data_IF_244870867996
#
_entry.id   IF_244870867996
#
_cell.length_a   1.000
_cell.length_b   1.000
_cell.length_c   1.000
_cell.angle_alpha   90.00
_cell.angle_beta   90.00
_cell.angle_gamma   90.00
#
_symmetry.space_group_name_H-M   'P 1'
#
loop_
_entity.id
_entity.type
_entity.pdbx_description
1 polymer ?
#
# COMPACT_ATOMS: atom_id res chain seq x y z
N UNK A 1 -30.34 17.30 12.33
CA UNK A 1 -29.13 17.51 12.48
C UNK A 1 -28.93 18.81 13.30
N UNK A 2 -28.33 18.66 14.57
CA UNK A 2 -27.87 19.41 15.81
C UNK A 2 -26.70 19.88 15.51
N UNK A 3 -26.03 20.39 14.36
CA UNK A 3 -24.87 20.63 14.01
C UNK A 3 -24.77 22.35 13.93
N UNK A 4 -23.97 23.12 14.88
CA UNK A 4 -23.95 24.33 14.52
C UNK A 4 -23.65 25.18 13.05
N UNK A 5 -24.21 26.23 12.96
CA UNK A 5 -24.27 26.59 11.33
C UNK A 5 -22.91 27.22 11.17
N UNK A 6 -22.48 26.93 10.06
CA UNK A 6 -21.13 27.82 9.73
C UNK A 6 -21.59 28.71 8.53
N UNK A 7 -21.13 29.88 8.17
CA UNK A 7 -21.09 30.91 7.33
C UNK A 7 -19.92 31.08 6.79
N UNK A 8 -19.95 30.55 5.23
CA UNK A 8 -18.68 30.64 4.60
C UNK A 8 -18.39 31.94 4.19
N UNK A 9 -19.36 32.88 4.12
CA UNK A 9 -18.99 34.61 3.81
C UNK A 9 -18.27 35.01 5.27
N UNK A 10 -18.44 34.91 6.10
CA UNK A 10 -17.62 35.67 7.08
C UNK A 10 -16.77 34.70 7.64
N UNK A 11 -16.50 33.48 7.46
CA UNK A 11 -15.46 32.59 7.75
C UNK A 11 -15.29 31.52 9.25
N UNK A 12 -16.96 32.08 9.79
CA UNK A 12 -17.00 31.25 10.98
C UNK A 12 -18.29 30.80 11.38
N UNK A 13 -18.92 29.85 12.79
CA UNK A 13 -20.23 29.54 13.08
C UNK A 13 -20.67 30.45 13.86
N UNK A 14 -21.77 30.80 13.32
CA UNK A 14 -22.74 31.61 14.04
C UNK A 14 -23.47 31.43 15.08
N UNK A 15 -23.00 30.37 15.65
CA UNK A 15 -22.94 30.15 17.18
C UNK A 15 -21.90 29.42 17.91
N UNK A 16 -21.74 29.87 19.42
CA UNK A 16 -20.60 29.62 19.81
C UNK A 16 -20.32 28.05 20.26
N UNK A 17 -19.50 27.13 20.16
CA UNK A 17 -19.50 25.81 20.72
C UNK A 17 -19.45 25.69 22.01
N UNK A 18 -20.09 24.61 22.38
CA UNK A 18 -20.59 24.48 23.97
C UNK A 18 -19.31 24.06 24.41
N UNK A 19 -18.45 23.90 24.03
CA UNK A 19 -16.95 22.56 24.35
C UNK A 19 -15.58 23.07 24.22
N UNK A 20 -14.73 23.34 24.91
CA UNK A 20 -13.50 23.70 24.67
C UNK A 20 -12.87 22.76 24.33
N UNK A 21 -12.15 22.09 23.58
CA UNK A 21 -12.07 20.92 22.68
C UNK A 21 -10.16 20.59 23.46
N UNK A 22 -9.40 22.04 23.62
CA UNK A 22 -8.16 21.98 24.25
C UNK A 22 -8.08 23.24 25.17
N UNK A 23 -7.97 22.94 26.69
CA UNK A 23 -8.28 24.20 27.33
C UNK A 23 -6.75 24.79 27.58
N UNK A 24 -5.91 24.08 27.46
CA UNK A 24 -4.26 24.39 27.06
C UNK A 24 -3.52 25.19 25.85
N UNK A 25 -5.13 25.43 25.15
CA UNK A 25 -4.53 25.96 23.83
C UNK A 25 -5.32 27.06 23.69
N UNK A 26 -4.98 28.79 23.86
CA UNK A 26 -5.93 29.65 23.91
C UNK A 26 -6.35 30.06 22.82
N UNK A 27 -5.97 29.36 21.18
CA UNK A 27 -7.36 29.61 20.30
C UNK A 27 -8.37 28.94 20.37
N UNK A 28 -8.41 27.70 21.07
CA UNK A 28 -9.59 27.15 21.48
C UNK A 28 -10.63 27.95 22.27
N UNK A 29 -10.53 28.62 22.71
CA UNK A 29 -11.28 29.82 23.47
C UNK A 29 -11.86 30.30 22.63
N UNK A 30 -11.59 30.78 20.97
CA UNK A 30 -11.97 31.34 20.22
C UNK A 30 -13.28 30.41 19.47
N UNK A 31 -14.35 30.58 20.01
CA UNK A 31 -15.57 29.52 19.99
C UNK A 31 -16.51 29.30 18.83
N UNK A 32 -16.22 30.56 17.88
CA UNK A 32 -16.70 30.66 16.78
C UNK A 32 -15.57 30.28 15.17
N UNK A 33 -14.61 29.86 15.79
CA UNK A 33 -13.25 29.78 14.94
C UNK A 33 -13.72 28.23 14.02
N UNK A 34 -13.52 28.58 12.46
CA UNK A 34 -13.58 26.96 11.77
C UNK A 34 -11.85 26.39 11.88
N UNK A 35 -11.65 25.38 12.64
CA UNK A 35 -10.35 24.23 11.89
C UNK A 35 -9.22 25.32 12.73
N UNK A 36 -9.70 26.20 14.19
CA UNK A 36 -8.21 26.74 14.81
C UNK A 36 -8.02 28.29 13.89
N UNK A 37 -8.72 28.87 13.03
CA UNK A 37 -8.31 30.11 12.09
C UNK A 37 -7.15 29.45 11.11
N UNK A 38 -7.10 27.28 10.76
CA UNK A 38 -6.14 27.60 10.22
C UNK A 38 -7.25 26.12 8.84
N UNK A 39 -8.46 26.34 8.25
CA UNK A 39 -8.41 25.58 7.38
C UNK A 39 -7.52 25.09 6.29
N UNK A 40 -7.08 25.18 5.93
CA UNK A 40 -6.65 24.45 4.53
C UNK A 40 -5.55 23.64 5.39
N UNK A 41 -4.57 23.96 6.41
CA UNK A 41 -3.71 22.85 7.27
C UNK A 41 -4.40 21.47 7.70
N UNK A 42 -5.40 21.42 7.94
CA UNK A 42 -6.26 20.20 8.74
C UNK A 42 -7.12 19.44 7.45
N UNK A 43 -7.60 20.29 6.40
CA UNK A 43 -8.19 19.54 5.14
C UNK A 43 -7.08 19.13 4.24
N UNK A 44 -5.99 19.87 4.27
CA UNK A 44 -4.82 18.78 3.41
C UNK A 44 -4.20 17.98 3.77
N UNK A 45 -4.28 17.55 5.24
CA UNK A 45 -3.83 16.34 5.77
C UNK A 45 -4.85 15.22 5.60
N UNK A 46 -6.33 15.05 5.39
CA UNK A 46 -6.90 13.64 5.27
C UNK A 46 -7.05 13.65 3.81
N UNK A 47 -6.33 14.33 2.40
CA UNK A 47 -6.20 14.08 1.10
C UNK A 47 -4.95 13.75 1.24
N UNK A 48 -4.06 14.32 1.39
CA UNK A 48 -2.67 13.93 1.18
C UNK A 48 -2.73 12.41 1.63
N UNK A 49 -3.10 12.17 3.25
CA UNK A 49 -2.88 10.85 3.60
C UNK A 49 -2.91 9.57 2.81
N UNK A 50 -4.61 9.54 1.99
CA UNK A 50 -4.69 8.31 1.59
C UNK A 50 -3.38 8.58 0.27
N UNK A 51 -2.98 9.30 -0.50
CA UNK A 51 -2.07 9.26 -1.36
C UNK A 51 -0.74 8.63 -1.01
N UNK A 52 -0.28 9.00 0.24
CA UNK A 52 1.07 8.44 0.72
C UNK A 52 0.81 7.08 0.92
N UNK A 53 -0.28 6.53 1.45
CA UNK A 53 -0.37 5.43 1.72
C UNK A 53 -0.25 4.35 0.35
N UNK A 54 -0.91 4.93 -0.85
CA UNK A 54 -1.01 4.50 -2.38
C UNK A 54 0.20 4.34 -2.78
N UNK A 55 1.45 5.02 -2.62
CA UNK A 55 2.66 4.77 -2.88
C UNK A 55 3.41 3.90 -1.71
N UNK A 56 3.18 3.88 -1.03
CA UNK A 56 3.76 2.99 0.25
C UNK A 56 2.96 1.27 -0.17
N UNK A 57 2.01 1.23 -0.09
CA UNK A 57 1.02 -0.24 -1.02
C UNK A 57 2.14 -0.31 -2.30
N UNK A 58 2.36 0.37 -3.07
CA UNK A 58 2.61 0.13 -4.42
C UNK A 58 4.18 -0.32 -4.27
N UNK A 59 4.92 0.17 -3.66
CA UNK A 59 6.44 0.00 -3.44
C UNK A 59 6.91 -1.26 -2.64
N UNK A 60 6.33 -1.44 -2.00
CA UNK A 60 5.63 -3.07 -0.95
C UNK A 60 5.39 -3.42 -1.65
N UNK A 61 4.17 -3.78 -2.49
CA UNK A 61 4.20 -4.77 -3.40
C UNK A 61 4.86 -5.62 -4.74
N UNK A 62 5.57 -4.52 -5.15
CA UNK A 62 6.16 -4.81 -6.14
C UNK A 62 7.36 -5.88 -5.48
N UNK A 63 8.11 -5.20 -4.61
CA UNK A 63 9.43 -5.79 -3.62
C UNK A 63 8.78 -7.17 -3.49
N UNK A 64 7.97 -7.53 -3.03
CA UNK A 64 7.12 -8.59 -2.42
C UNK A 64 6.79 -9.77 -3.25
N UNK A 65 6.52 -8.73 -4.61
CA UNK A 65 6.17 -10.43 -6.17
C UNK A 65 7.79 -10.52 -6.80
N UNK A 66 8.91 -9.75 -6.57
CA UNK A 66 10.16 -9.60 -7.08
C UNK A 66 10.59 -10.63 -6.16
N UNK A 67 10.61 -10.51 -4.91
CA UNK A 67 11.34 -12.04 -3.78
C UNK A 67 10.44 -13.14 -3.81
N UNK A 68 9.34 -13.37 -4.13
CA UNK A 68 9.08 -14.41 -4.79
C UNK A 68 8.85 -15.04 -6.23
N UNK A 69 8.82 -14.11 -7.24
CA UNK A 69 9.10 -14.23 -8.30
C UNK A 69 10.22 -15.48 -8.61
N UNK A 70 11.86 -14.55 -8.22
CA UNK A 70 12.67 -15.06 -8.09
C UNK A 70 13.06 -15.90 -7.83
N UNK A 71 12.30 -16.43 -6.15
CA UNK A 71 12.70 -18.12 -5.80
C UNK A 71 11.73 -18.81 -6.61
N UNK A 72 10.93 -18.75 -6.95
CA UNK A 72 9.60 -19.66 -7.40
C UNK A 72 10.63 -19.88 -9.10
N UNK A 73 11.13 -18.40 -10.05
CA UNK A 73 11.97 -18.77 -10.66
C UNK A 73 13.26 -19.74 -10.76
N UNK A 74 13.55 -20.06 -10.34
CA UNK A 74 15.03 -20.37 -9.46
C UNK A 74 14.74 -21.81 -9.44
N UNK A 75 13.63 -22.02 -8.38
CA UNK A 75 13.00 -23.64 -8.36
C UNK A 75 12.62 -24.62 -9.42
N UNK A 76 12.48 -23.41 -10.34
CA UNK A 76 11.14 -24.68 -12.34
C UNK A 76 12.65 -24.61 -12.46
N UNK A 77 13.54 -23.66 -12.54
CA UNK A 77 14.95 -23.69 -13.56
C UNK A 77 15.61 -25.02 -12.95
N UNK A 78 15.89 -25.45 -11.53
CA UNK A 78 16.58 -25.99 -11.11
C UNK A 78 16.02 -27.76 -11.25
N UNK A 79 14.58 -27.70 -11.17
CA UNK A 79 13.85 -28.51 -11.70
C UNK A 79 13.56 -29.04 -13.08
N UNK A 80 13.97 -27.99 -14.27
CA UNK A 80 13.52 -28.29 -15.31
C UNK A 80 14.97 -29.12 -16.05
N UNK A 81 16.19 -28.33 -15.37
CA UNK A 81 17.33 -29.33 -15.91
C UNK A 81 17.80 -30.68 -15.01
N UNK A 82 16.98 -30.83 -14.10
CA UNK A 82 17.29 -32.36 -13.40
C UNK A 82 16.08 -32.96 -14.63
N UNK A 83 15.24 -32.76 -14.40
CA UNK A 83 14.52 -33.56 -15.54
C UNK A 83 14.80 -33.87 -16.97
N UNK A 84 15.44 -32.63 -17.51
CA UNK A 84 15.97 -32.60 -19.02
C UNK A 84 17.17 -34.05 -18.94
N UNK A 85 18.30 -33.53 -17.69
CA UNK A 85 19.46 -34.92 -18.01
C UNK A 85 19.01 -36.08 -17.52
N UNK A 86 17.73 -36.53 -16.25
CA UNK A 86 17.44 -38.34 -16.25
C UNK A 86 16.92 -38.31 -17.48
N UNK A 87 15.81 -37.21 -18.34
CA UNK A 87 15.04 -38.08 -19.34
C UNK A 87 16.11 -38.38 -20.54
N UNK A 88 17.28 -37.53 -20.70
CA UNK A 88 18.34 -37.82 -21.72
C UNK A 88 19.30 -39.01 -21.44
N UNK A 89 19.71 -39.18 -20.48
CA UNK A 89 20.44 -40.31 -19.75
C UNK A 89 19.61 -41.52 -20.05
N UNK A 90 18.38 -41.39 -19.67
CA UNK A 90 17.32 -43.13 -19.92
C UNK A 90 17.40 -43.06 -21.51
N UNK A 91 17.00 -41.90 -22.24
CA UNK A 91 16.80 -42.23 -23.54
C UNK A 91 18.02 -42.38 -24.31
N UNK A 92 19.17 -42.31 -23.84
CA UNK A 92 20.24 -42.62 -24.64
C UNK A 92 20.93 -43.72 -24.33
N UNK A 93 20.72 -44.22 -23.05
CA UNK A 93 21.27 -45.25 -22.27
C UNK A 93 20.51 -46.76 -23.29
N UNK A 94 19.10 -46.18 -23.57
CA UNK A 94 18.03 -47.21 -23.80
C UNK A 94 18.63 -47.47 -25.95
N UNK A 95 19.05 -46.13 -26.17
CA UNK A 95 19.09 -46.38 -27.81
C UNK A 95 20.31 -46.64 -27.68
N UNK A 96 21.73 -46.79 -26.79
CA UNK A 96 22.94 -47.69 -27.09
C UNK A 96 22.01 -49.06 -26.94
N UNK A 97 21.34 -49.44 -25.59
CA UNK A 97 21.68 -50.82 -25.99
C UNK A 97 20.54 -51.34 -26.65
N UNK A 98 19.69 -51.10 -27.36
CA UNK A 98 18.67 -51.34 -28.36
C UNK A 98 19.77 -51.96 -30.15
N UNK A 99 20.60 -50.84 -29.88
CA UNK A 99 21.95 -51.01 -31.03
C UNK A 99 22.62 -52.48 -30.59
N UNK A 100 22.44 -52.76 -29.82
CA UNK A 100 23.97 -53.77 -29.71
C UNK A 100 23.48 -55.21 -29.63
N UNK A 101 22.10 -55.42 -29.80
CA UNK A 101 21.35 -56.82 -29.87
C UNK A 101 20.66 -57.02 -31.67
N UNK A 102 21.30 -56.48 -32.33
CA UNK A 102 21.41 -56.47 -33.77
C UNK A 102 22.65 -56.64 -34.57
#
# INVERSE_FOLDING_TARGET
>A
MNGRVYDPQIGRFLSADPYIQSPYNTQSYNRYSYTINNPLKYTVLLETFWVILGFISAMTTKAVIAAIGTKLFLAKTIIAYAVTYSVTYIATGSAKAAKAQD
#
